data_IF_981637566255
#
_entry.id   IF_981637566255
#
_cell.length_a   1.000
_cell.length_b   1.000
_cell.length_c   1.000
_cell.angle_alpha   90.00
_cell.angle_beta   90.00
_cell.angle_gamma   90.00
#
_symmetry.space_group_name_H-M   'P 1'
#
loop_
_entity.id
_entity.type
_entity.pdbx_description
1 polymer ?
#
# COMPACT_ATOMS: atom_id res chain seq x y z
N UNK A 1 47.27 28.14 -46.53
CA UNK A 1 46.29 28.74 -46.61
C UNK A 1 45.61 28.24 -45.28
N UNK A 2 46.57 28.98 -44.24
CA UNK A 2 46.18 28.28 -42.51
C UNK A 2 44.87 28.18 -42.12
N UNK A 3 44.18 27.26 -41.41
CA UNK A 3 42.87 27.14 -40.60
C UNK A 3 43.39 28.08 -39.49
N UNK A 4 42.49 29.02 -38.78
CA UNK A 4 42.69 29.24 -37.76
C UNK A 4 42.22 28.10 -36.46
N UNK A 5 43.22 27.67 -35.36
CA UNK A 5 43.19 26.94 -34.49
C UNK A 5 41.74 27.29 -33.58
N UNK A 6 41.36 28.24 -33.85
CA UNK A 6 39.53 28.50 -32.91
C UNK A 6 38.18 27.65 -33.54
N UNK A 7 38.34 27.06 -34.40
CA UNK A 7 37.10 26.20 -35.44
C UNK A 7 37.28 24.63 -34.39
N UNK A 8 38.33 23.99 -33.96
CA UNK A 8 38.52 22.71 -33.50
C UNK A 8 37.84 22.38 -31.77
N UNK A 9 38.10 24.03 -31.20
CA UNK A 9 37.66 24.11 -29.81
C UNK A 9 36.40 24.39 -29.71
N UNK A 10 35.43 24.69 -30.76
CA UNK A 10 34.02 24.82 -30.62
C UNK A 10 33.34 23.53 -30.93
N UNK A 11 33.72 22.77 -31.69
CA UNK A 11 33.57 21.45 -32.29
C UNK A 11 33.63 20.76 -30.93
N UNK A 12 34.81 20.32 -30.08
CA UNK A 12 34.11 19.27 -28.98
C UNK A 12 33.64 19.65 -27.96
N UNK A 13 33.01 21.34 -27.70
CA UNK A 13 32.35 21.55 -26.74
C UNK A 13 30.80 21.34 -27.17
N UNK A 14 30.68 21.53 -28.37
CA UNK A 14 29.33 20.88 -28.42
C UNK A 14 28.61 19.53 -28.45
N UNK A 15 29.94 18.48 -29.19
CA UNK A 15 30.22 17.02 -28.42
C UNK A 15 29.97 17.02 -27.05
N UNK A 16 30.15 17.55 -26.64
CA UNK A 16 30.12 17.43 -25.00
C UNK A 16 28.76 17.51 -24.19
N UNK A 17 28.45 18.47 -24.58
CA UNK A 17 26.60 18.74 -24.03
C UNK A 17 25.77 18.04 -24.17
N UNK A 18 25.85 17.70 -25.74
CA UNK A 18 25.19 16.71 -26.37
C UNK A 18 25.15 15.32 -25.91
N UNK A 19 25.84 14.92 -25.14
CA UNK A 19 26.12 13.92 -24.15
C UNK A 19 25.84 13.76 -22.67
N UNK A 20 25.64 14.81 -22.58
CA UNK A 20 25.03 15.29 -21.13
C UNK A 20 23.62 15.37 -21.26
N UNK A 21 22.81 15.73 -22.07
CA UNK A 21 21.40 15.73 -22.33
C UNK A 21 20.79 14.13 -22.06
N UNK A 22 21.24 13.43 -22.07
CA UNK A 22 20.89 12.38 -22.71
C UNK A 22 20.68 11.43 -21.63
N UNK A 23 20.96 11.75 -20.49
CA UNK A 23 20.76 11.19 -18.97
C UNK A 23 19.75 11.42 -17.84
N UNK A 24 18.61 12.13 -18.73
CA UNK A 24 17.44 12.28 -17.64
C UNK A 24 16.24 11.22 -17.95
N UNK A 25 16.92 9.75 -17.96
CA UNK A 25 15.83 8.94 -17.91
C UNK A 25 14.90 9.25 -16.68
N UNK A 26 13.65 9.94 -17.19
CA UNK A 26 12.86 10.22 -16.01
C UNK A 26 12.34 8.61 -15.49
N UNK A 27 12.41 8.62 -14.16
CA UNK A 27 11.98 7.54 -13.38
C UNK A 27 10.54 7.33 -13.56
N UNK A 28 10.03 7.16 -14.64
CA UNK A 28 8.22 7.04 -14.16
C UNK A 28 8.25 6.05 -13.08
N UNK A 29 7.68 6.34 -12.03
CA UNK A 29 7.04 5.90 -10.91
C UNK A 29 6.07 5.05 -11.63
N UNK A 30 6.34 4.04 -12.14
CA UNK A 30 5.40 2.91 -12.31
C UNK A 30 4.44 2.77 -10.52
N UNK A 31 3.39 2.87 -11.22
CA UNK A 31 2.69 2.67 -9.76
C UNK A 31 1.89 0.88 -9.43
N UNK A 32 2.50 0.86 -8.69
CA UNK A 32 2.48 -0.82 -8.49
C UNK A 32 1.59 -1.34 -8.74
N UNK A 33 2.08 -2.67 -10.18
CA UNK A 33 0.45 -2.92 -10.59
C UNK A 33 0.06 -3.80 -9.40
N UNK A 34 -1.04 -4.78 -9.76
CA UNK A 34 -1.46 -5.89 -8.97
C UNK A 34 -0.59 -7.07 -9.46
N UNK A 35 -0.30 -7.70 -8.53
CA UNK A 35 0.98 -8.73 -8.98
C UNK A 35 -0.30 -9.88 -9.92
N UNK A 36 0.60 -10.14 -11.16
CA UNK A 36 0.00 -11.07 -12.16
C UNK A 36 -0.76 -12.40 -11.52
N UNK A 37 -0.55 -12.85 -10.55
CA UNK A 37 -1.18 -14.34 -9.96
C UNK A 37 -2.38 -13.71 -9.47
N UNK A 38 -2.50 -12.71 -8.57
CA UNK A 38 -3.26 -12.24 -8.16
C UNK A 38 -4.72 -11.19 -9.06
N UNK A 39 -3.80 -10.78 -10.16
CA UNK A 39 -4.81 -9.96 -11.17
C UNK A 39 -5.35 -11.20 -12.45
N UNK A 40 -4.85 -12.15 -12.72
CA UNK A 40 -5.56 -13.50 -13.51
C UNK A 40 -6.90 -13.87 -12.58
N UNK A 41 -6.58 -14.53 -11.29
CA UNK A 41 -7.92 -14.82 -11.13
C UNK A 41 -8.94 -13.93 -10.27
N UNK A 42 -8.80 -12.57 -10.11
CA UNK A 42 -9.56 -10.96 -10.20
C UNK A 42 -10.27 -11.20 -11.56
N UNK A 43 -9.67 -11.02 -12.40
CA UNK A 43 -10.45 -10.90 -14.21
C UNK A 43 -11.08 -12.46 -14.38
N UNK A 44 -10.73 -13.50 -13.92
CA UNK A 44 -11.24 -14.78 -14.07
C UNK A 44 -12.78 -15.16 -13.29
N UNK A 45 -12.35 -14.66 -11.80
CA UNK A 45 -13.15 -15.44 -11.45
C UNK A 45 -14.10 -14.16 -10.39
N UNK A 46 -13.64 -12.42 -10.27
CA UNK A 46 -14.40 -11.42 -9.31
C UNK A 46 -14.96 -10.61 -10.34
N UNK A 47 -14.48 -10.05 -11.30
CA UNK A 47 -14.83 -9.10 -12.20
C UNK A 47 -16.27 -9.04 -12.31
N UNK A 48 -16.81 -10.11 -13.05
CA UNK A 48 -18.28 -10.59 -13.25
C UNK A 48 -19.34 -9.97 -12.58
N UNK A 49 -19.07 -9.77 -10.81
CA UNK A 49 -20.06 -9.17 -9.86
C UNK A 49 -19.13 -8.24 -9.11
N UNK A 50 -17.82 -7.84 -8.88
CA UNK A 50 -16.98 -6.82 -8.57
C UNK A 50 -16.47 -5.65 -10.00
N UNK A 51 -17.46 -5.41 -10.36
CA UNK A 51 -16.54 -4.35 -11.43
C UNK A 51 -17.77 -3.29 -11.77
N UNK A 52 -17.28 -1.69 -12.10
CA UNK A 52 -18.06 -0.81 -12.19
C UNK A 52 -19.28 -0.53 -11.43
N UNK A 53 -20.18 0.63 -11.53
CA UNK A 53 -21.40 1.07 -10.86
C UNK A 53 -22.34 0.45 -10.37
N UNK A 54 -22.22 -0.90 -10.40
CA UNK A 54 -23.25 -1.65 -9.95
C UNK A 54 -22.27 -2.99 -9.48
N UNK A 55 -21.18 -2.75 -8.85
CA UNK A 55 -20.66 -3.43 -8.25
C UNK A 55 -21.30 -3.80 -7.27
N UNK A 56 -21.08 -5.25 -6.83
CA UNK A 56 -21.61 -6.42 -5.33
C UNK A 56 -20.95 -5.61 -4.29
N UNK A 57 -21.42 -5.47 -2.96
CA UNK A 57 -21.21 -4.74 -2.02
C UNK A 57 -20.65 -3.79 -2.23
N UNK A 58 -20.38 -2.73 -3.57
CA UNK A 58 -19.55 -1.55 -3.72
C UNK A 58 -18.28 -1.84 -4.24
N UNK A 59 -17.57 -2.88 -3.89
CA UNK A 59 -16.37 -3.36 -4.34
C UNK A 59 -16.08 -3.44 -6.01
N UNK A 60 -15.73 -2.35 -6.41
CA UNK A 60 -15.26 -2.10 -8.13
C UNK A 60 -13.56 -2.80 -8.02
N UNK A 61 -13.38 -4.28 -8.46
CA UNK A 61 -12.22 -4.66 -8.36
C UNK A 61 -11.17 -3.75 -9.73
N UNK A 62 -11.75 -3.40 -10.64
CA UNK A 62 -11.12 -3.03 -11.95
C UNK A 62 -10.14 -1.56 -11.37
N UNK A 63 -11.20 -0.94 -10.25
CA UNK A 63 -11.01 0.91 -10.35
C UNK A 63 -9.68 0.41 -9.02
N UNK A 64 -9.66 -0.79 -8.16
CA UNK A 64 -8.99 -0.59 -7.07
C UNK A 64 -7.37 -0.47 -7.35
N UNK A 65 -6.61 0.11 -6.96
CA UNK A 65 -5.49 0.32 -7.19
C UNK A 65 -4.56 -0.78 -6.06
N UNK A 66 -3.38 -1.08 -6.53
CA UNK A 66 -2.55 -1.89 -5.81
C UNK A 66 -1.32 -0.86 -4.88
N UNK A 67 -1.87 -0.51 -4.03
CA UNK A 67 -1.42 0.97 -2.90
C UNK A 67 -1.46 0.15 -1.86
N UNK A 68 -0.26 -0.66 -1.33
CA UNK A 68 0.05 -1.05 0.71
C UNK A 68 0.83 0.00 1.39
N UNK A 69 0.75 1.74 0.75
CA UNK A 69 1.27 2.64 1.36
C UNK A 69 -0.21 3.37 2.10
N UNK A 70 -1.28 2.76 1.24
CA UNK A 70 -2.85 3.44 1.70
C UNK A 70 -3.37 2.68 2.87
N UNK A 71 -3.59 3.08 4.33
CA UNK A 71 -4.12 2.36 4.68
C UNK A 71 -5.89 1.37 4.22
N UNK A 72 -6.61 3.17 3.95
CA UNK A 72 -7.94 2.25 3.26
C UNK A 72 -8.02 0.98 2.56
N UNK A 73 -6.84 1.44 1.32
CA UNK A 73 -6.75 0.28 0.18
C UNK A 73 -6.15 -1.05 0.48
N UNK A 74 -5.41 -0.74 1.34
CA UNK A 74 -4.34 -2.09 2.18
C UNK A 74 -5.81 -2.59 3.13
N UNK A 75 -6.44 -2.34 3.54
CA UNK A 75 -7.73 -2.57 4.58
C UNK A 75 -8.85 -3.42 3.65
N UNK A 76 -8.93 -2.70 2.23
CA UNK A 76 -9.96 -3.71 1.42
C UNK A 76 -8.90 -4.58 0.90
N UNK A 77 -7.75 -4.72 0.54
CA UNK A 77 -7.07 -6.29 0.11
C UNK A 77 -6.56 -7.18 1.32
N UNK A 78 -6.82 -6.85 2.58
CA UNK A 78 -6.96 -7.81 3.56
C UNK A 78 -8.24 -8.56 3.42
N UNK A 79 -9.65 -7.22 3.31
CA UNK A 79 -11.13 -8.01 3.57
C UNK A 79 -10.51 -9.45 2.29
N UNK A 80 -9.95 -8.67 1.39
CA UNK A 80 -10.25 -9.99 -0.14
C UNK A 80 -9.56 -11.46 0.03
N UNK A 81 -8.07 -10.87 0.88
CA UNK A 81 -7.27 -12.21 1.37
C UNK A 81 -8.72 -12.78 1.95
N UNK A 82 -9.10 -12.53 3.22
CA UNK A 82 -10.02 -13.23 4.45
C UNK A 82 -11.03 -13.58 3.47
N UNK A 83 -11.90 -13.07 2.72
CA UNK A 83 -13.19 -13.81 2.15
C UNK A 83 -12.53 -14.90 0.80
N UNK A 84 -11.29 -14.61 0.71
CA UNK A 84 -11.14 -16.35 -0.71
C UNK A 84 -10.42 -16.91 0.48
N UNK A 85 -9.85 -16.30 1.62
CA UNK A 85 -9.38 -17.87 2.86
C UNK A 85 -10.39 -18.64 3.25
N UNK A 86 -11.20 -17.91 4.17
CA UNK A 86 -12.48 -18.09 4.22
C UNK A 86 -13.89 -18.92 3.15
N UNK A 87 -13.07 -18.97 2.20
CA UNK A 87 -13.99 -19.43 0.80
C UNK A 87 -15.36 -19.25 0.78
N UNK A 88 -15.46 -18.00 1.04
CA UNK A 88 -16.97 -17.19 0.80
C UNK A 88 -16.99 -16.68 -0.24
N UNK A 89 -15.72 -16.46 -0.88
CA UNK A 89 -15.61 -15.82 -2.50
C UNK A 89 -14.50 -16.37 -3.34
N UNK A 90 -15.03 -16.67 -3.89
CA UNK A 90 -16.32 -16.75 -5.23
C UNK A 90 -17.34 -17.20 -4.61
N UNK A 91 -18.50 -17.03 -4.68
CA UNK A 91 -19.40 -18.15 -4.21
C UNK A 91 -19.56 -19.32 -4.70
N UNK A 92 -20.08 -20.58 -4.71
CA UNK A 92 -19.42 -21.54 -4.05
C UNK A 92 -20.33 -22.27 -5.89
N UNK A 93 -21.58 -21.81 -6.07
CA UNK A 93 -22.57 -21.78 -7.26
C UNK A 93 -21.81 -21.15 -8.27
N UNK A 94 -20.96 -20.22 -8.17
CA UNK A 94 -20.48 -19.35 -9.58
C UNK A 94 -18.86 -19.64 -10.05
N UNK A 95 -18.46 -20.31 -8.73
CA UNK A 95 -16.79 -20.44 -8.80
C UNK A 95 -16.54 -21.62 -9.78
N UNK A 96 -15.41 -21.21 -10.50
CA UNK A 96 -14.85 -22.12 -10.94
C UNK A 96 -12.95 -22.35 -10.60
N UNK A 97 -13.00 -21.57 -9.51
CA UNK A 97 -11.46 -21.32 -8.58
C UNK A 97 -11.44 -22.63 -8.20
N UNK A 98 -10.27 -23.70 -8.29
CA UNK A 98 -9.86 -24.55 -7.41
C UNK A 98 -9.00 -24.43 -6.12
N UNK A 99 -9.91 -25.02 -5.56
CA UNK A 99 -8.60 -25.03 -4.19
C UNK A 99 -7.05 -24.92 -3.96
N UNK A 100 -6.47 -25.28 -5.24
CA UNK A 100 -5.01 -24.96 -4.96
C UNK A 100 -4.72 -23.39 -5.72
N UNK A 101 -5.55 -22.98 -6.15
CA UNK A 101 -5.45 -21.73 -7.26
C UNK A 101 -5.81 -20.84 -5.94
N UNK A 102 -6.74 -20.49 -5.43
CA UNK A 102 -7.29 -19.89 -3.87
C UNK A 102 -6.02 -19.93 -3.43
N UNK A 103 -5.57 -21.38 -2.42
CA UNK A 103 -4.56 -21.67 -1.38
C UNK A 103 -3.37 -20.60 -2.15
N UNK A 104 -2.93 -20.72 -3.39
CA UNK A 104 -1.45 -20.20 -4.15
C UNK A 104 -1.54 -18.60 -4.16
N UNK A 105 -2.95 -17.98 -3.73
CA UNK A 105 -3.26 -16.74 -4.19
C UNK A 105 -3.43 -15.83 -3.25
N UNK A 106 -4.50 -16.55 -2.03
CA UNK A 106 -4.26 -16.38 -0.55
C UNK A 106 -2.85 -16.25 0.12
N UNK A 107 -2.27 -17.52 -0.25
CA UNK A 107 -0.71 -17.14 0.24
C UNK A 107 0.06 -16.36 -0.26
N UNK A 108 0.34 -15.52 -1.70
CA UNK A 108 0.99 -14.91 -2.37
C UNK A 108 0.59 -13.26 -1.91
N UNK A 109 -1.23 -13.22 -2.18
CA UNK A 109 -1.17 -11.91 -1.11
C UNK A 109 -0.93 -11.68 0.60
N UNK A 110 -1.04 -12.87 1.13
CA UNK A 110 -0.73 -12.46 3.09
C UNK A 110 0.66 -12.09 2.54
N UNK A 111 1.70 -13.00 1.62
CA UNK A 111 3.18 -12.72 2.06
C UNK A 111 3.13 -11.55 1.89
N UNK A 112 2.67 -11.00 0.27
CA UNK A 112 3.21 -9.59 0.14
C UNK A 112 2.59 -8.49 1.41
N UNK A 113 1.24 -8.51 2.16
CA UNK A 113 0.95 -7.17 2.91
C UNK A 113 1.85 -7.52 4.14
N UNK A 114 2.20 -8.66 4.52
CA UNK A 114 2.71 -9.15 5.44
C UNK A 114 4.44 -8.40 5.75
N UNK A 115 5.15 -8.56 4.44
CA UNK A 115 6.29 -8.39 3.80
C UNK A 115 6.30 -6.43 3.50
N UNK A 116 5.14 -6.20 3.44
CA UNK A 116 4.98 -4.65 3.51
C UNK A 116 5.18 -4.01 4.52
N UNK A 117 4.65 -4.77 5.39
CA UNK A 117 3.93 -4.38 6.92
C UNK A 117 5.49 -4.27 7.81
N UNK A 118 6.02 -5.25 7.39
CA UNK A 118 7.40 -5.46 8.33
C UNK A 118 8.21 -4.51 7.72
N UNK A 119 8.48 -3.98 6.20
CA UNK A 119 9.17 -2.86 5.98
C UNK A 119 8.80 -1.94 6.58
N UNK A 120 7.65 -1.22 6.75
CA UNK A 120 7.09 -0.21 7.12
C UNK A 120 6.96 -0.15 8.42
N UNK A 121 7.10 -1.16 9.70
CA UNK A 121 7.77 -1.23 10.28
C UNK A 121 9.22 -1.04 10.91
N UNK A 122 9.89 -1.52 10.12
CA UNK A 122 11.41 -1.10 10.34
C UNK A 122 11.65 0.16 10.04
N UNK A 123 10.94 0.78 9.02
CA UNK A 123 11.19 2.56 8.84
C UNK A 123 10.55 2.90 9.63
N UNK A 124 9.66 2.99 10.37
CA UNK A 124 8.60 4.00 10.85
C UNK A 124 8.62 3.55 12.49
N UNK A 125 8.98 2.58 12.47
CA UNK A 125 8.59 1.58 14.30
C UNK A 125 7.37 1.10 14.05
N UNK A 126 6.57 1.24 15.41
CA UNK A 126 5.64 0.32 15.81
C UNK A 126 4.29 1.43 15.51
N UNK A 127 3.71 2.05 14.58
CA UNK A 127 2.63 2.96 15.27
C UNK A 127 1.14 2.32 15.28
N UNK A 128 0.97 1.80 16.91
CA UNK A 128 -0.17 1.57 16.95
C UNK A 128 -1.46 2.51 17.10
N UNK A 129 -2.06 2.66 16.01
CA UNK A 129 -2.89 3.42 16.08
C UNK A 129 -3.96 2.65 17.13
N UNK A 130 -4.26 3.10 18.75
CA UNK A 130 -4.96 2.42 19.25
C UNK A 130 -5.57 3.75 20.11
N UNK A 131 -6.75 3.86 20.79
CA UNK A 131 -7.26 4.55 21.61
C UNK A 131 -6.21 4.57 23.18
N UNK A 132 -5.80 6.13 23.43
CA UNK A 132 -5.24 5.75 24.80
C UNK A 132 -6.24 5.19 25.84
N UNK A 133 -6.03 4.35 26.90
CA UNK A 133 -7.21 4.25 28.00
C UNK A 133 -6.67 5.47 28.84
N UNK A 134 -7.76 5.83 30.10
CA UNK A 134 -8.07 6.92 30.47
C UNK A 134 -6.55 7.57 31.49
N UNK A 135 -5.98 6.03 31.93
CA UNK A 135 -4.76 6.51 32.89
C UNK A 135 -3.62 6.78 32.00
N UNK A 136 -3.18 5.99 30.82
CA UNK A 136 -2.56 6.13 29.69
C UNK A 136 -2.52 8.12 29.58
N UNK A 137 -3.60 8.44 29.16
CA UNK A 137 -4.28 9.59 28.91
C UNK A 137 -3.85 10.36 30.26
N UNK A 138 -3.97 9.94 31.68
CA UNK A 138 -3.44 10.79 32.62
C UNK A 138 -1.97 10.98 32.45
N UNK A 139 -1.06 10.11 32.50
CA UNK A 139 0.32 9.67 32.05
C UNK A 139 0.97 11.06 31.60
N UNK A 140 0.51 10.79 30.01
CA UNK A 140 0.82 11.56 28.86
C UNK A 140 0.38 13.04 29.01
N UNK A 141 -0.45 13.66 30.14
CA UNK A 141 -0.98 14.54 30.04
C UNK A 141 -0.13 15.46 31.65
N UNK A 142 0.60 14.40 32.62
CA UNK A 142 1.56 14.52 33.43
C UNK A 142 2.91 15.04 33.24
N UNK A 143 3.72 14.19 32.11
CA UNK A 143 4.40 14.21 30.89
C UNK A 143 4.49 15.89 30.79
N UNK A 144 3.16 16.13 29.92
CA UNK A 144 2.94 17.29 29.03
C UNK A 144 3.11 18.57 29.75
N UNK A 145 2.25 18.58 30.75
CA UNK A 145 2.08 19.72 31.66
C UNK A 145 2.78 19.99 32.59
N UNK A 146 4.13 18.82 32.98
CA UNK A 146 5.06 18.61 33.94
C UNK A 146 4.31 18.85 35.12
N UNK A 147 2.72 18.63 35.48
CA UNK A 147 2.41 17.86 36.64
C UNK A 147 2.06 16.75 37.28
N UNK A 148 3.20 16.29 38.18
CA UNK A 148 2.97 14.88 38.73
C UNK A 148 1.83 14.54 39.60
N UNK A 149 0.96 15.43 40.07
CA UNK A 149 0.31 15.25 41.02
C UNK A 149 -1.14 15.37 40.05
N UNK A 150 -1.50 15.79 38.65
CA UNK A 150 -2.72 15.73 37.79
C UNK A 150 -2.95 14.13 38.11
N UNK A 151 -4.28 14.47 38.54
CA UNK A 151 -5.38 13.45 38.58
C UNK A 151 -6.82 13.69 38.28
N UNK A 152 -6.81 13.07 36.64
CA UNK A 152 -7.84 12.92 36.09
C UNK A 152 -8.76 11.79 35.45
N UNK A 153 -7.83 10.96 35.50
CA UNK A 153 -8.74 9.46 35.14
C UNK A 153 -9.84 9.01 35.63
N UNK A 154 -10.43 9.36 36.64
CA UNK A 154 -11.66 9.18 37.32
C UNK A 154 -12.54 10.34 36.92
N UNK A 155 -12.60 11.15 36.21
CA UNK A 155 -13.59 12.00 35.66
C UNK A 155 -13.11 12.02 34.06
N UNK A 156 -12.58 10.76 33.80
CA UNK A 156 -12.61 10.49 32.20
C UNK A 156 -13.83 9.23 31.95
N UNK A 157 -14.65 9.07 30.87
CA UNK A 157 -15.19 8.02 30.48
C UNK A 157 -14.72 6.75 30.91
N UNK A 158 -15.50 5.58 31.23
CA UNK A 158 -14.63 4.49 31.24
C UNK A 158 -14.39 3.85 29.93
N UNK A 159 -13.12 2.84 29.93
CA UNK A 159 -12.42 2.86 28.48
C UNK A 159 -13.51 1.46 28.19
N UNK A 160 -14.06 1.26 27.44
CA UNK A 160 -14.84 1.02 26.38
C UNK A 160 -14.58 -0.70 26.44
N UNK A 161 -14.92 -1.46 26.41
CA UNK A 161 -14.74 -2.79 26.24
C UNK A 161 -14.56 -3.20 24.68
N UNK A 162 -13.38 -4.05 24.17
CA UNK A 162 -13.62 -4.56 22.51
C UNK A 162 -13.61 -5.54 22.66
#
# INVERSE_FOLDING_TARGET
MNRPASYVLNQAFVGLFALLSLGLITSFAFGEQIPESLNRVIVNHCVDCHSGSEAKGGLDLLSLKWNLEDPHTTSVWVKIHDRLASGEMPPKENSRLSDAERGAVVKDLASRIVRFQEKRYVQHGRSVSRRVNRFEYENVLRDLLHDPYLKIADQLPLDGEV
#
